data_IF_056345294813
#
_entry.id   IF_056345294813
#
_cell.length_a   1.000
_cell.length_b   1.000
_cell.length_c   1.000
_cell.angle_alpha   90.00
_cell.angle_beta   90.00
_cell.angle_gamma   90.00
#
_symmetry.space_group_name_H-M   'P 1'
#
loop_
_entity.id
_entity.type
_entity.pdbx_description
1 polymer ?
#
# COMPACT_ATOMS: atom_id res chain seq x y z
N UNK A 1 -24.07 -15.67 11.23
CA UNK A 1 -22.60 -15.91 11.47
C UNK A 1 -21.58 -15.19 11.84
N UNK A 2 -21.60 -14.71 13.33
CA UNK A 2 -21.10 -13.98 14.00
C UNK A 2 -19.81 -13.89 13.58
N UNK A 3 -18.93 -13.15 13.30
CA UNK A 3 -17.68 -12.54 13.06
C UNK A 3 -17.13 -11.89 14.62
N UNK A 4 -16.66 -13.24 15.28
CA UNK A 4 -16.12 -13.04 16.58
C UNK A 4 -14.87 -12.55 16.34
N UNK A 5 -14.42 -11.01 16.57
CA UNK A 5 -13.40 -9.98 16.25
C UNK A 5 -12.69 -10.05 17.66
N UNK A 6 -12.01 -10.95 18.01
CA UNK A 6 -11.01 -10.89 19.03
C UNK A 6 -9.82 -10.73 18.71
N UNK A 7 -9.93 -9.03 18.34
CA UNK A 7 -8.77 -8.29 18.01
C UNK A 7 -8.57 -7.33 19.16
N UNK A 8 -7.26 -7.31 20.49
CA UNK A 8 -7.16 -6.11 21.57
C UNK A 8 -7.02 -4.97 21.13
N UNK A 9 -7.14 -4.61 19.64
CA UNK A 9 -7.41 -3.42 19.26
C UNK A 9 -8.63 -2.68 19.35
N UNK A 10 -9.51 -3.49 18.63
CA UNK A 10 -11.20 -3.45 18.50
C UNK A 10 -11.91 -3.47 20.16
N UNK A 11 -11.33 -3.99 20.74
CA UNK A 11 -11.76 -4.21 22.58
C UNK A 11 -11.18 -2.66 23.05
N UNK A 12 -9.97 -1.70 22.84
CA UNK A 12 -9.98 -0.99 23.35
C UNK A 12 -10.86 0.11 22.45
N UNK A 13 -10.84 0.18 21.04
CA UNK A 13 -11.79 1.16 20.63
C UNK A 13 -12.82 1.43 20.74
N UNK A 14 -13.69 0.08 20.91
CA UNK A 14 -15.24 0.26 21.77
C UNK A 14 -15.44 0.45 22.76
N UNK A 15 -14.97 0.56 23.64
CA UNK A 15 -14.57 0.66 25.47
C UNK A 15 -14.13 2.14 25.78
N UNK A 16 -13.18 2.57 24.96
CA UNK A 16 -12.47 3.73 24.61
C UNK A 16 -12.94 5.20 24.06
N UNK A 17 -14.01 4.87 23.13
CA UNK A 17 -14.20 6.12 22.00
C UNK A 17 -15.65 6.44 21.54
N UNK A 18 -16.42 4.84 22.39
CA UNK A 18 -17.67 4.33 21.61
C UNK A 18 -18.62 3.78 22.73
N UNK A 19 -17.86 4.03 24.28
CA UNK A 19 -19.00 4.19 25.64
C UNK A 19 -20.25 2.57 25.30
N UNK A 20 -19.64 1.89 24.72
CA UNK A 20 -20.85 0.60 25.02
C UNK A 20 -21.66 1.31 24.10
N UNK A 21 -21.74 1.88 22.84
CA UNK A 21 -22.72 1.89 21.63
C UNK A 21 -22.43 0.84 20.62
N UNK A 22 -23.29 -0.02 21.08
CA UNK A 22 -22.80 -1.33 19.85
C UNK A 22 -23.09 -0.99 18.42
N UNK A 23 -24.23 -0.40 18.44
CA UNK A 23 -25.02 0.05 17.16
C UNK A 23 -23.92 1.06 16.39
N UNK A 24 -23.44 2.34 16.77
CA UNK A 24 -23.05 3.16 16.51
C UNK A 24 -21.34 2.38 16.10
N UNK A 25 -20.95 1.61 17.41
CA UNK A 25 -19.45 1.60 16.98
C UNK A 25 -19.60 0.18 15.74
N UNK A 26 -20.43 -0.76 15.52
CA UNK A 26 -20.47 -1.47 14.41
C UNK A 26 -20.47 -1.01 13.18
N UNK A 27 -21.37 0.39 13.10
CA UNK A 27 -21.16 1.20 11.54
C UNK A 27 -19.91 2.07 11.22
N UNK A 28 -19.34 2.34 12.04
CA UNK A 28 -18.26 3.65 11.84
C UNK A 28 -17.03 2.28 11.69
N UNK A 29 -16.78 0.63 12.47
CA UNK A 29 -16.15 0.16 12.56
C UNK A 29 -16.23 -0.28 10.66
N UNK A 30 -17.11 -0.69 10.72
CA UNK A 30 -17.50 -1.32 8.82
C UNK A 30 -17.01 -0.23 7.72
N UNK A 31 -16.95 1.32 8.12
CA UNK A 31 -16.42 2.23 7.34
C UNK A 31 -15.17 2.25 7.64
N UNK A 32 -14.87 1.83 8.49
CA UNK A 32 -13.05 1.79 8.81
C UNK A 32 -12.55 0.82 8.44
N UNK A 33 -13.50 -0.23 8.32
CA UNK A 33 -12.89 -1.57 7.62
C UNK A 33 -13.02 -1.62 6.17
N UNK A 34 -13.79 -0.96 5.45
CA UNK A 34 -13.79 -0.46 4.17
C UNK A 34 -12.86 0.32 3.61
N UNK A 35 -12.88 1.25 4.40
CA UNK A 35 -11.67 2.18 3.67
C UNK A 35 -10.19 1.73 4.25
N UNK A 36 -9.82 0.84 5.04
CA UNK A 36 -8.79 -0.02 5.31
C UNK A 36 -8.47 -1.34 4.24
N UNK A 37 -9.86 -1.81 3.59
CA UNK A 37 -10.03 -2.89 2.93
C UNK A 37 -9.58 -2.18 1.33
N UNK A 38 -10.03 -0.90 0.81
CA UNK A 38 -9.96 -0.40 -0.31
C UNK A 38 -8.64 0.24 -0.66
N UNK A 39 -8.04 0.79 0.56
CA UNK A 39 -6.49 1.80 0.64
C UNK A 39 -5.82 -0.10 0.06
N UNK A 40 -6.17 -1.00 1.38
CA UNK A 40 -5.15 -2.32 0.47
C UNK A 40 -5.21 -2.86 -0.68
N UNK A 41 -6.62 -2.88 -1.24
CA UNK A 41 -6.87 -3.02 -2.89
C UNK A 41 -6.00 -1.85 -3.49
N UNK A 42 -6.12 -0.72 -3.19
CA UNK A 42 -5.38 0.13 -4.06
C UNK A 42 -3.73 -0.18 -3.82
N UNK A 43 -3.11 -0.23 -2.65
CA UNK A 43 -1.58 -0.72 -3.13
C UNK A 43 -1.39 -2.29 -3.26
N UNK A 44 -1.82 -3.33 -3.41
CA UNK A 44 -1.73 -4.17 -3.97
C UNK A 44 -2.01 -4.06 -5.70
N UNK A 45 -2.61 -3.45 -6.06
CA UNK A 45 -2.98 -3.38 -7.41
C UNK A 45 -2.08 -2.12 -8.01
N UNK A 46 -1.05 -1.56 -7.06
CA UNK A 46 0.22 -0.88 -7.54
C UNK A 46 1.12 -1.68 -7.21
N UNK A 47 1.74 -2.57 -6.43
CA UNK A 47 2.53 -3.35 -6.38
C UNK A 47 2.68 -4.86 -7.27
N UNK A 48 1.27 -5.03 -7.60
CA UNK A 48 1.20 -5.83 -8.95
C UNK A 48 1.43 -5.53 -10.63
N UNK A 49 1.15 -4.37 -10.59
CA UNK A 49 1.86 -3.45 -11.58
C UNK A 49 3.25 -3.74 -11.71
N UNK A 50 3.90 -3.76 -10.71
CA UNK A 50 5.33 -3.37 -10.53
C UNK A 50 5.82 -4.68 -10.98
N UNK A 51 5.11 -6.00 -10.61
CA UNK A 51 5.28 -7.33 -11.23
C UNK A 51 5.40 -7.15 -12.45
N UNK A 52 4.36 -6.80 -13.28
CA UNK A 52 4.26 -6.88 -14.49
C UNK A 52 5.23 -5.90 -15.28
N UNK A 53 6.09 -4.83 -14.24
CA UNK A 53 7.15 -4.24 -15.52
C UNK A 53 6.34 -2.65 -15.39
N UNK A 54 5.02 -2.25 -15.24
CA UNK A 54 4.35 -1.10 -15.54
C UNK A 54 4.38 -0.34 -15.12
N UNK A 55 4.98 -0.12 -13.88
CA UNK A 55 5.27 0.72 -13.01
C UNK A 55 6.41 0.92 -12.38
N UNK A 56 7.46 1.25 -11.71
CA UNK A 56 8.35 1.59 -11.22
C UNK A 56 8.20 2.17 -9.90
N UNK A 57 9.19 1.65 -8.65
CA UNK A 57 9.83 1.87 -7.61
C UNK A 57 9.01 3.26 -7.10
N UNK A 58 9.53 3.53 -7.74
CA UNK A 58 9.82 5.42 -7.44
C UNK A 58 8.41 6.43 -8.03
N UNK A 59 7.13 5.29 -8.96
CA UNK A 59 6.30 5.95 -8.85
C UNK A 59 5.15 5.15 -8.00
N UNK A 60 5.35 3.99 -7.83
CA UNK A 60 4.18 3.66 -6.85
C UNK A 60 5.09 4.65 -5.11
N UNK A 61 5.90 4.90 -5.19
CA UNK A 61 6.23 5.60 -3.90
C UNK A 61 5.68 6.83 -4.03
N UNK A 62 6.01 7.63 -4.99
CA UNK A 62 4.86 9.04 -5.29
C UNK A 62 3.24 8.79 -5.51
N UNK A 63 2.88 7.62 -5.90
CA UNK A 63 1.02 7.54 -5.64
C UNK A 63 0.63 6.82 -4.22
N UNK A 64 1.41 6.62 -3.57
CA UNK A 64 1.31 6.53 -2.22
C UNK A 64 1.90 7.36 -1.03
N UNK A 65 2.50 8.50 -1.62
CA UNK A 65 3.37 9.46 -0.76
C UNK A 65 3.97 8.65 0.33
N UNK A 66 5.15 8.03 0.04
CA UNK A 66 5.69 7.32 0.91
C UNK A 66 7.29 7.33 0.58
N UNK A 67 8.37 6.95 1.24
CA UNK A 67 9.23 6.35 0.98
C UNK A 67 9.72 5.35 0.15
N UNK A 68 10.31 5.49 -0.61
CA UNK A 68 11.00 4.29 -1.56
C UNK A 68 11.34 2.79 -0.99
N UNK A 69 12.10 3.03 0.46
CA UNK A 69 12.58 1.73 1.41
C UNK A 69 10.71 1.32 2.02
N UNK A 70 9.92 2.18 2.33
CA UNK A 70 8.63 1.90 2.78
C UNK A 70 7.70 0.84 1.24
N UNK A 71 8.04 1.02 0.34
CA UNK A 71 7.56 0.05 -1.02
C UNK A 71 8.90 -0.96 -0.86
N UNK A 72 9.86 -0.57 -0.89
CA UNK A 72 10.44 -2.17 -0.72
C UNK A 72 9.51 -3.43 0.28
N UNK A 73 9.45 -2.55 1.95
CA UNK A 73 9.27 -3.57 3.03
C UNK A 73 7.65 -3.98 2.74
N UNK A 74 6.06 -2.85 1.74
CA UNK A 74 5.59 -3.33 1.02
C UNK A 74 5.42 -4.90 0.08
N UNK A 75 6.89 -4.79 -1.04
CA UNK A 75 6.77 -5.80 -1.51
C UNK A 75 7.75 -7.06 -1.31
N UNK A 76 8.05 -6.92 0.15
CA UNK A 76 8.87 -8.12 0.91
C UNK A 76 7.36 -8.55 1.58
N UNK A 77 6.90 -7.62 2.42
CA UNK A 77 5.50 -8.38 2.84
C UNK A 77 4.61 -8.96 2.18
N UNK A 78 4.27 -8.99 0.96
CA UNK A 78 3.30 -9.28 0.17
C UNK A 78 4.03 -10.24 -1.07
N UNK A 79 5.23 -10.39 -0.32
CA UNK A 79 5.69 -11.97 -0.97
C UNK A 79 5.68 -11.43 -2.71
N UNK A 80 6.07 -10.38 -3.16
CA UNK A 80 6.45 -9.91 -4.70
C UNK A 80 7.90 -10.06 -4.60
N UNK A 81 8.25 -10.46 -5.84
CA UNK A 81 10.00 -10.78 -6.49
C UNK A 81 9.88 -8.93 -6.98
N UNK A 82 11.22 -8.86 -6.98
CA UNK A 82 11.67 -7.82 -7.17
C UNK A 82 11.98 -8.12 -8.78
N UNK A 83 11.01 -7.55 -9.87
CA UNK A 83 11.38 -7.96 -11.21
C UNK A 83 12.54 -7.17 -11.55
N UNK A 84 13.14 -8.28 -12.04
CA UNK A 84 14.89 -8.07 -13.00
C UNK A 84 14.39 -6.96 -14.13
N UNK A 85 14.76 -5.58 -13.54
CA UNK A 85 14.68 -4.69 -15.14
C UNK A 85 16.03 -4.82 -15.56
N UNK A 86 15.90 -5.15 -17.14
CA UNK A 86 16.67 -4.84 -17.74
C UNK A 86 17.39 -4.12 -17.77
N UNK A 87 18.45 -4.33 -17.56
CA UNK A 87 20.12 -3.22 -17.33
C UNK A 87 19.99 -2.47 -18.35
N UNK A 88 19.59 -2.66 -19.57
CA UNK A 88 19.68 -2.08 -20.77
C UNK A 88 18.83 -0.74 -21.10
N UNK A 89 17.53 -1.12 -20.51
CA UNK A 89 16.14 -0.25 -19.79
C UNK A 89 16.45 0.95 -19.22
N UNK A 90 17.22 0.39 -18.03
CA UNK A 90 17.57 1.50 -16.96
C UNK A 90 18.44 2.15 -17.44
N UNK A 91 19.64 1.87 -18.13
CA UNK A 91 20.89 2.80 -18.78
C UNK A 91 20.22 3.65 -19.83
N UNK A 92 19.32 3.51 -20.27
CA UNK A 92 18.71 4.53 -21.51
C UNK A 92 17.85 5.52 -20.90
N UNK A 93 17.45 5.27 -19.77
CA UNK A 93 16.50 5.79 -19.22
C UNK A 93 17.30 6.76 -18.23
N UNK A 94 18.40 7.23 -17.57
CA UNK A 94 19.74 7.38 -16.97
C UNK A 94 20.26 8.28 -18.14
N UNK A 95 20.64 7.84 -19.13
CA UNK A 95 21.28 8.55 -20.05
C UNK A 95 20.03 9.53 -20.50
N UNK A 96 18.99 9.26 -20.54
CA UNK A 96 18.34 10.35 -21.39
C UNK A 96 17.35 11.33 -20.11
N UNK A 97 17.66 11.03 -18.71
CA UNK A 97 17.60 12.17 -17.85
C UNK A 97 18.90 12.70 -17.50
N UNK A 98 20.05 11.77 -17.89
CA UNK A 98 21.21 13.16 -17.75
C UNK A 98 21.54 14.01 -19.49
N UNK A 99 20.85 13.61 -20.57
CA UNK A 99 20.74 15.04 -21.57
C UNK A 99 19.55 15.78 -21.11
N UNK A 100 18.57 15.70 -20.25
CA UNK A 100 17.49 16.59 -20.16
C UNK A 100 18.44 17.75 -19.05
N UNK A 101 19.30 17.62 -18.10
CA UNK A 101 20.13 17.86 -17.86
C UNK A 101 21.39 18.68 -17.64
N UNK A 102 21.54 18.57 -19.10
CA UNK A 102 22.33 19.74 -20.04
C UNK A 102 21.95 20.36 -20.73
N UNK A 103 20.61 20.75 -21.11
CA UNK A 103 19.50 21.44 -21.33
C UNK A 103 19.72 22.93 -20.37
#
# INVERSE_FOLDING_TARGET
MTIQINDPWFESLYTKEFGANTTKFVDEIKVLLVERYQKEKRILALLHQYQDANISIGKIAENLYIDREEVLALLRKHNIDFVDYSLEDEKKNIDDFLEEFKK
#
